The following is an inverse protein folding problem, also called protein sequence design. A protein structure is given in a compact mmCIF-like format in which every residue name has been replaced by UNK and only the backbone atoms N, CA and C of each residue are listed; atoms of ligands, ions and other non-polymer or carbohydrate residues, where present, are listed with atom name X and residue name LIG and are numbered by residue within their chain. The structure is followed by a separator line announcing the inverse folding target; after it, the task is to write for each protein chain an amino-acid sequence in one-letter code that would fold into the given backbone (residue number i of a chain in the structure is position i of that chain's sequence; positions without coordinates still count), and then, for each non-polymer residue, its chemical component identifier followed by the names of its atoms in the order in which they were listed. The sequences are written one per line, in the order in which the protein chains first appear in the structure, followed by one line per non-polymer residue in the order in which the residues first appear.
data_IF_156014869893
#
_entry.id   IF_156014869893
#
_cell.length_a   1.000
_cell.length_b   1.000
_cell.length_c   1.000
_cell.angle_alpha   90.00
_cell.angle_beta   90.00
_cell.angle_gamma   90.00
#
_symmetry.space_group_name_H-M   'P 1'
#
loop_
_entity.id
_entity.type
_entity.pdbx_description
1 polymer ?
#
# COMPACT_ATOMS: atom_id res chain seq x y z
N UNK A 1 -6.20 16.55 -3.44
CA UNK A 1 -5.60 16.52 -2.08
C UNK A 1 -5.99 15.34 -0.98
N UNK A 2 -6.94 15.72 -0.32
CA UNK A 2 -7.77 14.68 0.22
C UNK A 2 -7.15 13.21 0.21
N UNK A 3 -7.37 13.13 -0.91
CA UNK A 3 -7.28 11.39 -1.15
C UNK A 3 -5.89 11.03 -1.32
N UNK A 4 -4.97 12.11 -1.66
CA UNK A 4 -3.87 11.21 -1.58
C UNK A 4 -3.33 11.51 -0.51
N UNK A 5 -3.23 12.62 0.56
CA UNK A 5 -3.24 12.53 1.97
C UNK A 5 -3.54 10.97 2.54
N UNK A 6 -4.96 10.57 2.58
CA UNK A 6 -5.07 9.12 2.81
C UNK A 6 -4.56 8.16 2.29
N UNK A 7 -4.47 8.34 0.80
CA UNK A 7 -3.40 6.70 0.43
C UNK A 7 -2.07 6.63 0.99
N UNK A 8 -1.31 8.10 1.17
CA UNK A 8 0.11 8.04 2.22
C UNK A 8 -0.20 7.41 3.80
N UNK A 9 -0.88 7.94 4.37
CA UNK A 9 -1.02 7.54 5.65
C UNK A 9 -1.67 5.85 5.52
N UNK A 10 -2.28 5.05 4.50
CA UNK A 10 -2.70 3.89 4.43
C UNK A 10 -1.51 3.56 3.86
N UNK A 11 -0.77 3.86 3.41
CA UNK A 11 0.56 3.16 2.78
C UNK A 11 1.53 3.08 4.28
N UNK A 12 2.11 3.93 4.78
CA UNK A 12 2.56 4.25 6.01
C UNK A 12 2.13 3.11 6.75
N UNK A 13 0.67 2.90 7.10
CA UNK A 13 0.04 1.97 8.19
C UNK A 13 0.46 0.68 7.27
N UNK A 14 0.00 0.46 6.34
CA UNK A 14 0.25 -1.53 5.45
C UNK A 14 1.71 -0.94 5.95
N UNK A 15 2.64 -0.66 5.78
CA UNK A 15 4.11 -1.34 6.28
C UNK A 15 4.45 -0.88 7.77
N UNK A 16 3.93 -0.15 8.62
CA UNK A 16 3.97 -0.32 10.03
C UNK A 16 3.38 -1.10 10.76
N UNK A 17 2.17 -1.96 10.37
CA UNK A 17 0.94 -2.76 11.11
C UNK A 17 1.45 -4.00 10.23
N UNK A 18 1.45 -5.13 11.53
CA UNK A 18 1.13 -6.03 10.89
C UNK A 18 1.50 -7.35 12.22
N UNK A 19 2.08 -8.36 11.95
CA UNK A 19 1.94 -9.51 13.31
C UNK A 19 2.96 -9.22 14.06
N UNK A 20 4.02 -8.41 13.45
CA UNK A 20 4.73 -8.03 14.76
C UNK A 20 5.01 -6.28 14.24
N UNK A 21 4.46 -5.10 15.24
CA UNK A 21 4.51 -3.94 14.53
C UNK A 21 5.99 -3.41 14.55
N UNK A 22 6.47 -2.88 13.70
CA UNK A 22 7.63 -2.30 13.27
C UNK A 22 7.61 -0.88 13.61
N UNK A 23 8.09 -0.04 14.14
CA UNK A 23 8.52 1.07 14.85
C UNK A 23 8.49 2.31 13.44
N UNK A 24 7.55 3.20 13.14
CA UNK A 24 8.10 3.94 12.23
C UNK A 24 9.55 4.67 11.95
N UNK A 25 10.43 4.90 13.03
CA UNK A 25 12.08 5.30 12.30
C UNK A 25 12.46 3.81 12.16
N UNK A 26 12.17 2.83 12.68
CA UNK A 26 12.78 1.44 12.06
C UNK A 26 12.77 1.12 10.89
N UNK A 27 11.50 1.59 9.97
CA UNK A 27 11.22 0.87 8.56
C UNK A 27 11.68 2.42 7.69
N UNK A 28 11.86 3.18 8.46
CA UNK A 28 12.96 4.44 7.24
C UNK A 28 14.34 3.76 8.00
N UNK A 29 14.66 3.31 8.85
CA UNK A 29 16.34 2.89 8.92
C UNK A 29 16.28 2.05 8.47
N UNK A 30 15.60 0.58 7.48
CA UNK A 30 15.44 -0.68 6.78
C UNK A 30 15.15 0.13 4.98
N UNK A 31 14.63 0.89 5.56
CA UNK A 31 14.58 1.29 3.89
C UNK A 31 15.74 2.14 3.69
N UNK A 32 16.57 2.96 4.44
CA UNK A 32 17.25 3.55 4.11
C UNK A 32 19.13 2.67 4.07
N UNK A 33 19.13 1.71 4.73
CA UNK A 33 20.13 0.82 5.27
C UNK A 33 19.22 -0.37 5.34
N UNK A 34 19.42 -1.18 4.03
CA UNK A 34 18.47 -2.40 4.07
C UNK A 34 19.72 -3.79 4.07
N UNK A 35 20.31 -3.18 5.31
CA UNK A 35 21.57 -4.09 5.58
C UNK A 35 20.82 -5.19 6.63
N UNK A 36 20.12 -6.76 5.72
CA UNK A 36 20.01 -7.22 5.88
C UNK A 36 19.63 -8.37 6.83
N UNK A 37 19.83 -7.89 7.89
CA UNK A 37 20.46 -8.62 9.29
C UNK A 37 19.67 -9.32 10.22
N UNK A 38 18.59 -8.28 10.38
CA UNK A 38 17.39 -8.42 10.72
C UNK A 38 16.31 -9.16 10.50
N UNK A 39 15.18 -9.80 11.60
CA UNK A 39 14.12 -10.88 10.82
C UNK A 39 13.28 -9.06 10.39
N UNK A 40 13.13 -8.55 11.01
CA UNK A 40 12.17 -7.21 10.64
C UNK A 40 12.55 -6.68 9.45
N UNK A 41 13.64 -6.37 8.81
CA UNK A 41 14.25 -6.28 7.21
C UNK A 41 13.93 -7.00 6.29
N UNK A 42 14.08 -8.50 6.86
CA UNK A 42 13.31 -9.79 5.70
C UNK A 42 11.80 -9.16 5.73
N UNK A 43 11.02 -9.45 6.81
CA UNK A 43 9.58 -9.36 6.84
C UNK A 43 9.50 -7.96 5.88
N UNK A 44 10.09 -6.60 6.26
CA UNK A 44 9.44 -5.52 5.22
C UNK A 44 9.46 -6.03 3.84
N UNK A 45 10.72 -6.24 3.50
CA UNK A 45 10.97 -5.90 1.96
C UNK A 45 10.48 -7.41 1.15
N UNK A 46 10.15 -8.41 1.70
CA UNK A 46 9.53 -9.90 1.05
C UNK A 46 8.41 -9.87 1.69
N UNK A 47 7.74 -9.05 2.45
CA UNK A 47 6.18 -10.09 2.91
C UNK A 47 5.15 -8.52 2.86
N UNK A 48 5.66 -7.10 3.60
CA UNK A 48 5.14 -6.05 3.64
C UNK A 48 5.00 -5.05 2.31
N UNK A 49 6.18 -5.24 1.82
CA UNK A 49 6.11 -4.08 0.54
C UNK A 49 5.56 -4.92 -0.67
N UNK A 50 5.97 -6.03 -0.45
CA UNK A 50 5.39 -6.53 -2.00
C UNK A 50 3.43 -6.71 -1.62
N UNK A 51 3.59 -7.16 -0.69
CA UNK A 51 1.62 -6.80 -0.43
C UNK A 51 0.79 -5.66 -0.35
N UNK A 52 1.63 -4.36 -0.14
CA UNK A 52 1.21 -2.78 -0.07
C UNK A 52 1.52 -2.80 -1.53
N UNK A 53 2.42 -3.21 -2.84
CA UNK A 53 2.10 -3.01 -3.90
C UNK A 53 1.13 -3.52 -4.63
N UNK A 54 1.05 -4.66 -4.23
CA UNK A 54 -0.14 -5.97 -4.59
C UNK A 54 -1.81 -5.32 -4.46
N UNK A 55 -1.86 -4.51 -3.00
CA UNK A 55 -3.07 -3.12 -2.70
C UNK A 55 -3.07 -2.25 -3.68
N UNK A 56 -2.10 -1.75 -3.80
CA UNK A 56 -2.28 -1.01 -4.53
C UNK A 56 -2.58 -0.36 -6.09
N UNK A 57 -1.99 -1.70 -6.52
CA UNK A 57 -2.46 -2.06 -8.18
C UNK A 57 -3.60 -2.87 -8.18
N UNK A 58 -4.14 -3.54 -7.14
CA UNK A 58 -5.10 -4.03 -7.53
C UNK A 58 -6.37 -2.99 -7.07
N UNK A 59 -6.26 -2.29 -6.05
CA UNK A 59 -7.05 -0.97 -6.21
C UNK A 59 -7.04 0.10 -7.38
N UNK A 60 -6.08 0.16 -7.93
CA UNK A 60 -6.19 1.12 -8.81
C UNK A 60 -6.64 0.58 -10.58
N UNK A 61 -6.63 -0.82 -10.55
CA UNK A 61 -7.12 -1.83 -11.37
C UNK A 61 -8.97 -1.52 -11.21
N UNK A 62 -9.01 -1.86 -10.39
CA UNK A 62 -10.61 -2.03 -9.95
C UNK A 62 -11.16 -0.70 -10.28
N UNK A 63 -10.45 0.30 -9.63
CA UNK A 63 -11.11 1.66 -9.39
C UNK A 63 -11.18 2.22 -10.89
N UNK A 64 -10.00 2.00 -12.03
CA UNK A 64 -10.29 1.95 -13.63
C UNK A 64 -11.34 1.20 -13.58
N UNK A 65 -11.47 -0.19 -13.95
CA UNK A 65 -12.68 -0.86 -14.10
C UNK A 65 -13.82 -0.33 -13.61
N UNK A 66 -14.32 0.66 -12.40
CA UNK A 66 -15.54 0.93 -12.58
C UNK A 66 -16.02 2.36 -12.97
N UNK A 67 -14.96 2.83 -12.66
CA UNK A 67 -14.84 4.40 -13.89
C UNK A 67 -14.92 4.01 -15.52
N UNK A 68 -14.52 3.02 -15.86
CA UNK A 68 -14.78 2.44 -16.63
C UNK A 68 -16.68 2.18 -17.68
N UNK A 69 -16.66 1.38 -16.24
CA UNK A 69 -18.20 0.57 -16.63
C UNK A 69 -18.86 1.97 -16.43
N UNK A 70 -18.81 3.15 -15.07
CA UNK A 70 -19.92 4.15 -15.31
C UNK A 70 -19.68 4.93 -16.16
N UNK A 71 -18.89 5.40 -17.25
CA UNK A 71 -18.31 5.95 -18.46
C UNK A 71 -19.30 4.87 -19.68
N UNK A 72 -19.39 3.86 -19.93
CA UNK A 72 -19.97 2.81 -21.16
C UNK A 72 -21.21 2.72 -20.78
N UNK A 73 -21.69 2.58 -19.54
CA UNK A 73 -23.04 2.71 -18.96
C UNK A 73 -23.80 4.55 -19.04
N UNK A 74 -23.02 5.13 -18.96
CA UNK A 74 -23.41 6.91 -19.09
C UNK A 74 -23.82 6.96 -17.92
N UNK A 75 -23.75 6.35 -16.26
CA UNK A 75 -24.56 5.75 -15.18
C UNK A 75 -23.11 6.12 -14.13
N UNK A 76 -23.37 7.46 -13.25
CA UNK A 76 -22.23 7.06 -12.26
C UNK A 76 -22.41 6.37 -11.28
N UNK A 77 -23.89 5.85 -11.16
CA UNK A 77 -23.77 4.79 -9.94
C UNK A 77 -23.86 3.02 -10.36
N UNK A 78 -22.96 2.84 -11.96
CA UNK A 78 -22.54 1.36 -12.31
C UNK A 78 -21.16 1.06 -11.71
N UNK A 79 -21.84 -0.69 -11.05
CA UNK A 79 -20.54 -0.81 -10.09
C UNK A 79 -19.70 -1.88 -10.89
#
# INVERSE_FOLDING_TARGET
MAACAVLACAVIASITLGARDISPPEVVRILLHPDGTGYNSHVLWTERIPRTLLGLTVGAALGASGLMMQALTMNPLAD
#
